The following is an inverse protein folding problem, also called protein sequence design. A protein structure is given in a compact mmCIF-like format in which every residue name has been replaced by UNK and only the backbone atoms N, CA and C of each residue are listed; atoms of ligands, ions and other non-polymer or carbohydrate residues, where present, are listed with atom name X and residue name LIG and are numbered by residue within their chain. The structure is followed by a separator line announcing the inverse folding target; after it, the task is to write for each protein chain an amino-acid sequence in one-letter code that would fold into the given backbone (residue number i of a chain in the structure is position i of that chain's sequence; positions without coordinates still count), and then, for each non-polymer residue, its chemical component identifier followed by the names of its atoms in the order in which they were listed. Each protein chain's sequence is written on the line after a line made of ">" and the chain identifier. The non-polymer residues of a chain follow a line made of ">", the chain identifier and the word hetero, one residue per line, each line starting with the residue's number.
data_IF_976926601482
#
_entry.id   IF_976926601482
#
_cell.length_a   1.000
_cell.length_b   1.000
_cell.length_c   1.000
_cell.angle_alpha   90.00
_cell.angle_beta   90.00
_cell.angle_gamma   90.00
#
_symmetry.space_group_name_H-M   'P 1'
#
loop_
_entity.id
_entity.type
_entity.pdbx_description
1 polymer ?
#
# COMPACT_ATOMS: atom_id res chain seq x y z
N UNK A 1 -1.73 -1.55 10.28
CA UNK A 1 -0.93 -2.72 9.77
C UNK A 1 0.35 -2.64 8.88
N UNK A 2 1.43 -2.84 8.81
CA UNK A 2 2.26 -2.89 7.70
C UNK A 2 2.72 -4.61 6.96
N UNK A 3 3.25 -4.23 6.14
CA UNK A 3 3.40 -5.70 5.12
C UNK A 3 4.85 -5.47 4.78
N UNK A 4 5.70 -6.40 4.52
CA UNK A 4 6.93 -6.63 4.24
C UNK A 4 6.97 -7.82 3.63
N UNK A 5 8.37 -8.13 3.08
CA UNK A 5 8.17 -9.64 2.11
C UNK A 5 8.21 -10.72 2.96
N UNK A 6 8.37 -10.63 3.96
CA UNK A 6 8.66 -12.17 4.45
C UNK A 6 7.68 -11.82 6.13
N UNK A 7 6.80 -10.72 6.90
CA UNK A 7 5.93 -10.51 7.90
C UNK A 7 5.04 -9.25 7.31
N UNK A 8 4.25 -9.54 7.87
CA UNK A 8 3.00 -8.96 8.33
C UNK A 8 2.53 -8.40 9.86
N UNK A 9 2.72 -6.84 10.02
CA UNK A 9 2.63 -6.26 11.04
C UNK A 9 1.19 -5.90 11.37
N UNK A 10 0.35 -6.24 12.70
CA UNK A 10 -1.18 -5.80 12.62
C UNK A 10 -1.23 -5.07 14.27
N UNK A 11 -1.47 -3.61 14.11
CA UNK A 11 -1.67 -2.68 15.48
C UNK A 11 -2.99 -2.49 15.61
N UNK A 12 -3.86 -2.05 16.81
CA UNK A 12 -4.91 -2.07 16.63
C UNK A 12 -4.58 -0.34 17.79
N UNK A 13 -5.18 0.68 17.12
CA UNK A 13 -5.32 2.32 17.89
C UNK A 13 -6.24 2.65 18.13
N UNK A 14 -6.86 3.52 18.98
CA UNK A 14 -7.70 4.12 19.19
C UNK A 14 -7.72 5.07 18.03
N UNK A 15 -6.61 5.50 17.70
CA UNK A 15 -7.08 6.39 16.47
C UNK A 15 -6.35 6.20 15.13
N UNK A 16 -6.42 6.52 13.84
CA UNK A 16 -5.75 6.49 12.20
C UNK A 16 -5.34 7.56 12.45
N UNK A 17 -4.44 8.06 12.59
CA UNK A 17 -3.83 9.17 12.92
C UNK A 17 -2.02 9.35 12.41
N UNK A 18 -1.50 10.33 12.21
CA UNK A 18 -0.02 10.19 11.65
C UNK A 18 0.81 9.46 13.07
N UNK A 19 0.33 10.35 14.39
CA UNK A 19 0.72 9.56 15.55
C UNK A 19 0.90 8.01 15.56
N UNK A 20 0.40 7.66 15.12
CA UNK A 20 0.06 5.85 15.39
C UNK A 20 0.57 5.06 14.27
N UNK A 21 0.62 5.78 12.34
CA UNK A 21 1.34 5.61 11.57
C UNK A 21 3.38 5.86 12.22
N UNK A 22 3.62 6.62 12.67
CA UNK A 22 5.00 6.66 12.32
C UNK A 22 5.48 5.68 13.53
N UNK A 23 4.56 5.30 15.11
CA UNK A 23 5.09 4.44 15.73
C UNK A 23 5.22 2.80 14.73
N UNK A 24 4.09 2.82 14.15
CA UNK A 24 4.20 1.85 13.12
C UNK A 24 5.65 1.29 12.46
N UNK A 25 5.84 2.24 11.98
CA UNK A 25 6.69 2.56 11.07
C UNK A 25 8.37 2.35 11.85
N UNK A 26 8.15 3.02 13.14
CA UNK A 26 9.34 3.05 13.65
C UNK A 26 10.65 3.47 13.53
N UNK A 27 10.47 4.48 12.37
CA UNK A 27 11.53 5.38 12.07
C UNK A 27 12.33 4.58 10.47
N UNK A 28 11.20 3.92 10.03
CA UNK A 28 11.96 3.01 8.64
C UNK A 28 12.20 3.59 8.06
N UNK A 29 13.19 3.54 7.05
CA UNK A 29 13.48 4.63 5.98
C UNK A 29 13.50 3.70 4.56
N UNK A 30 12.69 2.99 4.48
CA UNK A 30 12.14 1.68 3.44
C UNK A 30 11.46 2.45 2.65
N UNK A 31 11.33 2.30 1.47
CA UNK A 31 9.48 2.16 0.05
C UNK A 31 8.59 1.90 1.09
N UNK A 32 7.57 3.11 0.75
CA UNK A 32 6.15 3.19 1.65
C UNK A 32 5.04 3.41 0.45
N UNK A 33 4.57 1.53 -0.18
CA UNK A 33 3.24 2.02 -0.77
C UNK A 33 2.14 2.49 -0.19
N UNK A 34 1.48 3.38 -0.37
CA UNK A 34 0.40 4.13 0.47
C UNK A 34 -1.02 4.02 -0.87
N UNK A 35 -2.01 4.66 0.11
CA UNK A 35 -3.35 5.00 -0.49
C UNK A 35 -3.61 6.34 -1.05
N UNK A 36 -2.49 7.08 -0.89
CA UNK A 36 -2.93 9.06 -0.65
C UNK A 36 -3.76 9.04 0.69
N UNK A 37 -3.90 8.14 2.01
CA UNK A 37 -4.26 8.36 3.07
C UNK A 37 -3.09 9.90 3.82
N UNK A 38 -3.83 10.86 4.04
CA UNK A 38 -2.96 11.88 4.82
C UNK A 38 -2.02 12.32 5.94
N UNK A 39 -2.24 10.44 6.25
CA UNK A 39 -1.16 10.57 7.74
C UNK A 39 0.32 10.18 6.50
N UNK A 40 0.52 9.67 5.36
CA UNK A 40 1.57 9.74 4.69
C UNK A 40 2.09 10.85 3.99
N UNK A 41 1.58 12.40 3.82
CA UNK A 41 2.10 13.03 3.19
C UNK A 41 3.22 14.00 3.35
N UNK A 42 3.24 13.63 4.53
CA UNK A 42 4.87 14.10 5.45
C UNK A 42 6.29 13.19 5.02
N UNK A 43 6.03 12.14 4.16
CA UNK A 43 6.98 10.93 3.83
C UNK A 43 7.61 11.87 2.59
N UNK A 44 9.19 11.40 2.37
CA UNK A 44 9.98 12.01 1.38
C UNK A 44 9.15 10.80 -0.07
N UNK A 45 8.67 11.95 -1.14
CA UNK A 45 7.94 11.52 -2.15
C UNK A 45 9.09 10.51 -3.05
N UNK A 46 10.62 10.72 -2.61
CA UNK A 46 11.61 10.05 -3.51
C UNK A 46 11.88 8.19 -2.76
N UNK A 47 11.24 8.28 -1.14
CA UNK A 47 10.82 7.01 -0.86
C UNK A 47 9.26 6.24 -0.46
N UNK A 48 8.49 7.05 -1.64
CA UNK A 48 6.93 6.59 -1.75
C UNK A 48 6.84 6.49 -2.74
N UNK A 49 6.10 5.01 -2.80
CA UNK A 49 5.13 4.87 -4.47
C UNK A 49 3.43 4.95 -3.80
N UNK A 50 2.83 5.75 -4.64
CA UNK A 50 1.72 6.18 -4.32
C UNK A 50 0.77 5.31 -5.12
N UNK A 51 -0.47 4.26 -4.65
CA UNK A 51 -1.20 3.35 -5.32
C UNK A 51 -1.97 3.83 -6.60
N UNK A 52 -1.42 3.44 -7.45
CA UNK A 52 -2.01 3.56 -8.97
C UNK A 52 -3.39 2.83 -8.98
N UNK A 53 -4.00 1.99 -8.24
CA UNK A 53 -5.91 1.30 -8.22
C UNK A 53 -6.73 2.55 -7.14
N UNK A 54 -6.01 3.14 -6.41
CA UNK A 54 -6.47 4.16 -5.82
C UNK A 54 -6.92 5.15 -6.17
N UNK A 55 -5.44 5.97 -6.94
CA UNK A 55 -5.74 7.17 -8.49
C UNK A 55 -6.80 6.51 -9.47
N UNK A 56 -7.20 5.30 -9.99
CA UNK A 56 -7.76 5.38 -10.54
C UNK A 56 -9.73 5.46 -10.37
N UNK A 57 -9.49 4.74 -8.94
CA UNK A 57 -10.79 5.38 -8.09
C UNK A 57 -11.35 6.62 -7.99
N UNK A 58 -10.06 7.76 -7.54
CA UNK A 58 -10.49 8.65 -7.62
C UNK A 58 -10.65 9.59 -8.75
N UNK A 59 -10.10 9.28 -9.91
CA UNK A 59 -10.16 9.64 -10.84
C UNK A 59 -11.83 8.84 -11.47
N UNK A 60 -12.34 7.82 -11.16
CA UNK A 60 -13.73 7.75 -11.51
C UNK A 60 -14.83 8.27 -11.46
N UNK A 61 -14.24 8.52 -9.55
CA UNK A 61 -14.52 9.56 -8.44
C UNK A 61 -15.24 10.57 -9.02
N UNK A 62 -14.39 11.30 -9.71
CA UNK A 62 -14.64 12.48 -10.38
C UNK A 62 -15.61 12.65 -11.52
N UNK A 63 -15.48 11.57 -12.13
CA UNK A 63 -16.45 11.15 -13.66
C UNK A 63 -17.39 11.28 -13.04
N UNK A 64 -17.79 10.23 -12.23
CA UNK A 64 -19.12 10.71 -11.59
C UNK A 64 -19.46 11.74 -10.77
N UNK A 65 -18.91 12.53 -10.61
CA UNK A 65 -19.51 13.84 -9.97
C UNK A 65 -20.02 14.87 -10.83
N UNK A 66 -19.93 15.19 -12.14
CA UNK A 66 -20.42 16.04 -13.51
C UNK A 66 -20.50 17.20 -13.38
N UNK A 67 -19.75 17.52 -11.92
CA UNK A 67 -18.94 19.18 -12.43
C UNK A 67 -17.53 19.45 -12.55
N UNK A 68 -17.46 20.00 -13.26
CA UNK A 68 -16.08 20.15 -13.98
C UNK A 68 -15.19 19.14 -14.19
N UNK A 69 -14.71 18.47 -15.13
CA UNK A 69 -13.77 18.11 -15.57
C UNK A 69 -14.28 16.12 -15.91
N UNK A 70 -14.94 15.87 -16.12
CA UNK A 70 -15.22 14.63 -17.08
C UNK A 70 -13.78 14.37 -17.34
N UNK A 71 -13.90 15.10 -18.65
CA UNK A 71 -12.68 14.65 -19.90
C UNK A 71 -11.67 14.29 -19.47
N UNK A 72 -11.60 15.20 -18.20
CA UNK A 72 -9.65 15.23 -17.91
C UNK A 72 -9.63 13.42 -16.78
N UNK A 73 -10.95 13.20 -16.14
CA UNK A 73 -11.19 12.45 -15.06
C UNK A 73 -10.82 10.84 -16.06
N UNK A 74 -11.53 10.91 -16.93
CA UNK A 74 -11.31 9.75 -18.30
C UNK A 74 -10.48 10.21 -19.08
N UNK A 75 -9.84 10.73 -19.09
CA UNK A 75 -7.72 10.96 -19.75
C UNK A 75 -7.26 10.54 -18.88
N UNK A 76 -7.10 11.00 -17.68
CA UNK A 76 -6.32 9.64 -16.54
C UNK A 76 -6.41 8.70 -16.16
N UNK A 77 -8.07 8.26 -16.12
CA UNK A 77 -8.05 6.88 -16.01
C UNK A 77 -8.08 6.23 -17.48
N UNK A 78 -7.65 6.35 -18.67
CA UNK A 78 -7.26 6.04 -19.58
C UNK A 78 -5.71 5.67 -19.09
N UNK A 79 -5.28 6.27 -18.71
CA UNK A 79 -3.68 6.35 -18.48
C UNK A 79 -3.50 5.63 -17.75
N UNK A 80 -4.47 5.49 -16.70
CA UNK A 80 -4.25 4.16 -15.75
C UNK A 80 -4.28 2.67 -16.46
N UNK A 81 -5.31 2.96 -17.12
CA UNK A 81 -5.42 1.41 -17.58
C UNK A 81 -4.14 0.93 -18.57
N UNK A 82 -3.81 1.95 -19.54
CA UNK A 82 -2.45 1.83 -20.00
C UNK A 82 -1.80 1.10 -19.33
N UNK A 83 -1.18 2.14 -18.00
CA UNK A 83 -0.02 1.37 -16.95
C UNK A 83 -0.25 0.50 -16.54
N UNK A 84 -1.43 -0.17 -16.44
CA UNK A 84 -1.70 -1.32 -15.73
C UNK A 84 -1.29 -2.57 -17.06
N UNK A 85 -1.98 -2.56 -17.92
CA UNK A 85 -1.46 -3.73 -18.84
C UNK A 85 -0.07 -3.48 -19.60
N UNK A 86 0.77 -2.41 -19.07
CA UNK A 86 2.17 -2.44 -19.58
C UNK A 86 2.88 -3.24 -18.17
N UNK A 87 2.20 -3.02 -17.10
CA UNK A 87 2.84 -3.43 -15.75
C UNK A 87 2.79 -4.83 -15.68
N UNK A 88 1.19 -5.51 -16.48
CA UNK A 88 0.75 -6.99 -16.45
C UNK A 88 2.04 -7.80 -17.45
N UNK A 89 2.10 -6.94 -18.36
CA UNK A 89 3.51 -7.82 -19.20
C UNK A 89 4.67 -7.62 -18.29
N UNK A 90 5.05 -6.79 -17.46
CA UNK A 90 6.09 -7.32 -16.50
C UNK A 90 5.88 -7.97 -15.74
N UNK A 91 5.23 -7.99 -15.12
CA UNK A 91 4.91 -9.22 -14.51
C UNK A 91 4.66 -10.47 -14.52
N UNK A 92 4.18 -10.68 -16.12
CA UNK A 92 4.15 -12.01 -16.34
C UNK A 92 5.53 -12.62 -17.31
N UNK A 93 6.49 -11.29 -16.95
CA UNK A 93 7.58 -11.54 -18.24
C UNK A 93 7.70 -11.33 -19.42
N UNK A 94 6.87 -10.82 -20.41
CA UNK A 94 6.65 -10.87 -21.88
C UNK A 94 7.78 -9.37 -21.81
N UNK A 95 8.20 -8.43 -20.41
CA UNK A 95 8.78 -7.68 -20.87
C UNK A 95 9.20 -7.26 -19.74
N UNK A 96 10.48 -7.29 -19.58
CA UNK A 96 11.45 -6.21 -18.97
C UNK A 96 11.00 -5.22 -17.94
N UNK A 97 11.39 -4.97 -16.51
CA UNK A 97 11.02 -3.74 -15.82
C UNK A 97 11.83 -2.85 -16.80
N UNK A 98 13.09 -2.97 -17.48
CA UNK A 98 13.86 -1.88 -17.18
C UNK A 98 13.49 -1.40 -19.04
N UNK A 99 12.63 -2.27 -19.67
CA UNK A 99 11.81 -2.12 -21.37
C UNK A 99 10.82 -1.25 -21.04
N UNK A 100 9.85 -2.21 -19.75
CA UNK A 100 8.73 -0.40 -19.32
C UNK A 100 9.71 0.55 -19.00
N UNK A 101 10.54 0.94 -18.19
CA UNK A 101 11.04 2.09 -18.03
C UNK A 101 11.26 2.62 -19.22
N UNK A 102 12.10 2.66 -20.18
CA UNK A 102 12.71 2.45 -21.24
C UNK A 102 11.62 3.31 -22.01
N UNK A 103 10.74 2.53 -22.36
CA UNK A 103 9.76 2.21 -23.88
C UNK A 103 8.47 3.03 -23.34
N UNK A 104 7.73 2.67 -22.43
CA UNK A 104 6.57 3.04 -22.07
C UNK A 104 6.50 3.91 -21.02
N UNK A 105 7.41 3.92 -20.17
CA UNK A 105 6.85 5.04 -18.81
C UNK A 105 7.19 6.72 -19.02
N UNK A 106 8.24 7.26 -19.86
CA UNK A 106 8.55 8.55 -20.56
C UNK A 106 6.89 8.99 -20.79
N UNK A 107 6.71 8.50 -22.01
CA UNK A 107 5.42 8.76 -22.39
C UNK A 107 4.59 9.17 -21.88
N UNK A 108 3.94 8.02 -20.77
CA UNK A 108 3.21 7.94 -20.07
C UNK A 108 3.27 8.97 -19.06
N UNK A 109 4.78 9.26 -18.26
CA UNK A 109 4.80 10.37 -17.19
C UNK A 109 4.59 11.93 -17.83
N UNK A 110 4.80 12.14 -19.23
CA UNK A 110 4.68 12.98 -19.81
C UNK A 110 3.18 13.69 -20.19
N UNK A 111 2.27 12.40 -20.68
CA UNK A 111 1.23 12.46 -20.49
C UNK A 111 0.49 12.77 -19.46
N UNK A 112 0.23 12.30 -18.58
CA UNK A 112 -0.45 12.02 -16.74
C UNK A 112 0.34 13.60 -16.40
N UNK A 113 1.16 13.74 -16.85
CA UNK A 113 1.85 15.19 -16.39
C UNK A 113 1.42 16.26 -16.57
N UNK A 114 1.40 16.64 -18.05
CA UNK A 114 0.61 17.33 -18.69
C UNK A 114 -1.13 17.29 -18.45
N UNK A 115 -1.47 16.35 -18.33
CA UNK A 115 -3.31 16.56 -17.85
C UNK A 115 -3.18 16.83 -16.71
N UNK A 116 -2.52 16.41 -15.56
CA UNK A 116 -2.03 17.53 -14.06
C UNK A 116 -2.39 18.47 -13.75
N UNK A 117 -1.34 18.69 -15.09
CA UNK A 117 -0.99 20.69 -15.11
C UNK A 117 -2.27 21.42 -15.40
N UNK A 118 -2.72 20.73 -16.51
CA UNK A 118 -3.89 21.58 -16.90
C UNK A 118 -5.50 21.34 -16.30
N UNK A 119 -5.27 20.31 -15.17
CA UNK A 119 -6.27 19.81 -14.40
C UNK A 119 -5.89 21.50 -13.14
N UNK A 120 -5.05 21.98 -12.75
CA UNK A 120 -4.65 22.80 -11.65
C UNK A 120 -5.81 23.91 -12.15
N UNK A 121 -5.98 24.55 -13.45
CA UNK A 121 -6.62 25.51 -13.55
C UNK A 121 -8.17 25.33 -13.84
N UNK A 122 -8.49 24.15 -13.82
CA UNK A 122 -10.23 23.80 -13.60
C UNK A 122 -10.88 24.71 -12.55
N UNK A 123 -12.40 25.19 -12.97
CA UNK A 123 -13.37 25.42 -12.37
C UNK A 123 -13.90 25.10 -10.98
N UNK A 124 -13.34 23.76 -10.58
CA UNK A 124 -13.45 22.89 -9.56
C UNK A 124 -12.58 23.13 -8.65
N UNK A 125 -12.21 23.92 -7.28
CA UNK A 125 -11.36 24.10 -6.88
C UNK A 125 -10.99 22.79 -5.59
N UNK A 126 -12.02 21.44 -5.91
CA UNK A 126 -11.48 20.57 -5.11
C UNK A 126 -10.28 19.87 -5.74
N UNK A 127 -10.71 19.38 -7.31
CA UNK A 127 -10.45 18.39 -8.50
C UNK A 127 -9.35 19.43 -8.72
N UNK A 128 -8.95 20.66 -8.71
CA UNK A 128 -7.38 21.43 -9.06
C UNK A 128 -6.18 20.92 -7.80
N UNK A 129 -7.29 21.10 -6.56
CA UNK A 129 -6.37 20.71 -5.69
C UNK A 129 -5.57 19.47 -5.34
N UNK A 130 -6.33 18.27 -5.68
CA UNK A 130 -6.49 16.96 -5.71
C UNK A 130 -4.68 16.77 -7.39
N UNK A 131 -5.18 17.55 -8.21
CA UNK A 131 -4.53 17.89 -9.54
C UNK A 131 -2.89 18.27 -8.93
N UNK A 132 -3.21 19.53 -7.92
CA UNK A 132 -1.89 20.02 -7.66
C UNK A 132 -1.03 18.83 -6.68
N UNK A 133 -1.62 18.68 -5.88
CA UNK A 133 -1.13 17.58 -5.18
C UNK A 133 -0.26 16.03 -5.83
N UNK A 134 -1.25 16.08 -6.48
CA UNK A 134 0.08 14.81 -7.85
C UNK A 134 1.06 15.30 -8.13
N UNK A 135 0.84 16.70 -8.61
CA UNK A 135 2.10 16.93 -9.38
C UNK A 135 2.83 17.73 -8.51
N UNK A 136 2.75 18.28 -7.42
CA UNK A 136 3.41 17.91 -6.21
C UNK A 136 4.34 16.60 -5.78
N UNK A 137 3.53 15.53 -5.93
CA UNK A 137 4.22 14.06 -5.42
C UNK A 137 4.62 13.15 -6.53
N UNK A 138 4.82 14.10 -7.57
CA UNK A 138 4.89 13.14 -9.38
C UNK A 138 5.93 12.23 -9.02
N UNK A 139 7.35 11.99 -8.45
CA UNK A 139 8.28 11.32 -8.30
C UNK A 139 7.51 10.08 -7.38
N UNK A 140 6.67 9.98 -6.34
CA UNK A 140 5.96 8.98 -5.63
C UNK A 140 5.04 7.92 -6.57
N UNK A 141 4.79 8.76 -8.01
CA UNK A 141 3.84 8.19 -8.57
C UNK A 141 4.75 7.08 -9.29
N UNK A 142 5.75 6.66 -9.99
CA UNK A 142 6.63 6.19 -10.13
C UNK A 142 7.30 5.25 -10.06
N UNK A 143 7.81 5.33 -8.50
CA UNK A 143 8.88 4.24 -8.01
C UNK A 143 8.78 2.93 -7.87
N UNK A 144 7.88 2.59 -8.53
CA UNK A 144 7.88 0.85 -8.85
C UNK A 144 8.74 0.90 -10.09
N UNK A 145 8.67 1.41 -10.98
CA UNK A 145 9.32 1.34 -12.37
C UNK A 145 10.88 1.65 -11.83
N UNK A 146 11.25 2.03 -11.39
CA UNK A 146 12.40 2.54 -10.71
C UNK A 146 13.35 1.51 -10.09
N UNK A 147 12.49 1.06 -8.66
CA UNK A 147 13.16 0.18 -7.31
C UNK A 147 12.49 -1.08 -7.37
N UNK A 148 13.20 -1.93 -7.61
CA UNK A 148 12.87 -3.60 -7.59
C UNK A 148 11.43 -4.15 -6.13
N UNK A 149 11.11 -5.19 -6.62
CA UNK A 149 10.04 -5.39 -5.60
C UNK A 149 9.10 -4.59 -5.02
N UNK A 150 9.21 -3.01 -6.00
CA UNK A 150 7.69 -2.35 -5.58
C UNK A 150 6.76 -2.63 -6.10
N UNK A 151 5.64 -2.53 -6.45
CA UNK A 151 4.62 -2.59 -7.41
C UNK A 151 3.51 -1.31 -7.29
N UNK A 152 3.25 -1.15 -8.23
CA UNK A 152 2.37 0.38 -8.62
C UNK A 152 1.00 0.29 -7.77
N UNK A 153 0.52 -0.68 -6.79
CA UNK A 153 -0.55 -1.12 -5.96
C UNK A 153 -0.29 -1.46 -4.75
N UNK A 154 -1.16 -1.09 -3.89
CA UNK A 154 -0.93 -1.71 -2.73
C UNK A 154 -1.65 -2.83 -2.16
N UNK A 155 -1.55 -3.67 -3.25
CA UNK A 155 -2.88 -5.07 -3.06
C UNK A 155 -2.38 -5.82 -1.89
N UNK A 156 -0.95 -6.06 -1.91
CA UNK A 156 -0.41 -6.94 -0.69
C UNK A 156 -1.10 -6.53 0.73
N UNK A 157 -0.50 -4.76 1.27
CA UNK A 157 -1.24 -4.41 2.49
C UNK A 157 -3.12 -4.69 2.58
N UNK A 158 -4.12 -4.24 1.18
CA UNK A 158 -5.25 -4.20 1.29
C UNK A 158 -5.87 -5.49 1.63
N UNK A 159 -5.24 -7.09 0.85
CA UNK A 159 -5.55 -7.85 1.40
C UNK A 159 -5.30 -8.95 2.88
N UNK A 160 -4.57 -8.56 3.32
CA UNK A 160 -3.89 -9.12 4.79
C UNK A 160 -4.92 -8.20 5.24
N UNK A 161 -5.24 -6.72 5.33
CA UNK A 161 -6.15 -6.01 5.82
C UNK A 161 -7.35 -6.53 5.87
N UNK A 162 -7.55 -7.78 4.85
CA UNK A 162 -9.10 -7.65 4.86
C UNK A 162 -10.01 -8.72 5.64
N UNK A 163 -9.12 -9.47 6.66
CA UNK A 163 -9.18 -10.59 7.61
C UNK A 163 -9.68 -10.01 8.58
N UNK A 164 -8.62 -8.89 9.33
CA UNK A 164 -8.92 -7.72 10.37
C UNK A 164 -10.16 -7.14 10.12
N UNK A 165 -10.48 -6.40 9.08
CA UNK A 165 -11.99 -6.15 8.51
C UNK A 165 -12.94 -6.77 8.74
N UNK A 166 -12.90 -7.97 8.23
CA UNK A 166 -14.09 -8.68 8.34
C UNK A 166 -14.38 -8.99 9.81
N UNK A 167 -13.15 -9.61 10.86
CA UNK A 167 -13.24 -9.75 12.16
C UNK A 167 -14.09 -8.29 12.95
N UNK A 168 -13.49 -7.18 12.53
CA UNK A 168 -13.77 -6.25 13.08
C UNK A 168 -15.18 -6.00 12.82
N UNK A 169 -16.07 -6.41 11.78
CA UNK A 169 -17.37 -5.73 11.29
C UNK A 169 -18.29 -7.57 11.72
N UNK A 170 -17.50 -8.23 12.02
CA UNK A 170 -18.41 -9.35 12.34
C UNK A 170 -18.69 -9.75 13.92
N UNK A 171 -17.63 -9.02 14.60
CA UNK A 171 -16.97 -9.01 15.75
C UNK A 171 -17.35 -8.07 16.97
N UNK A 172 -17.36 -6.76 15.86
CA UNK A 172 -17.75 -5.78 16.63
C UNK A 172 -16.20 -4.96 16.95
N UNK A 173 -14.99 -5.79 16.80
CA UNK A 173 -13.90 -5.17 17.34
C UNK A 173 -13.32 -5.95 19.52
N UNK A 174 -12.82 -5.03 19.82
CA UNK A 174 -12.07 -5.33 20.91
C UNK A 174 -12.59 -4.23 21.79
N UNK A 175 -13.13 -4.48 22.66
CA UNK A 175 -13.40 -3.93 24.24
C UNK A 175 -12.70 -3.96 25.25
N UNK A 176 -11.10 -4.42 25.16
CA UNK A 176 -10.28 -4.08 26.65
C UNK A 176 -8.96 -4.08 25.10
N UNK A 177 -7.98 -3.43 25.99
CA UNK A 177 -6.62 -3.68 25.48
C UNK A 177 -5.46 -4.80 25.46
N UNK A 178 -6.14 -6.23 26.37
CA UNK A 178 -5.88 -7.26 26.56
C UNK A 178 -6.50 -8.05 25.00
N UNK A 179 -7.63 -7.64 24.57
CA UNK A 179 -8.40 -8.15 23.46
C UNK A 179 -7.65 -7.39 22.41
N UNK A 180 -7.39 -6.06 22.11
CA UNK A 180 -6.24 -5.84 21.18
C UNK A 180 -5.18 -6.57 20.65
N UNK A 181 -4.01 -6.62 21.84
CA UNK A 181 -3.16 -7.15 21.76
C UNK A 181 -3.37 -8.60 21.44
N UNK A 182 -4.32 -9.43 21.81
CA UNK A 182 -4.44 -10.69 21.55
C UNK A 182 -4.71 -10.65 19.87
N UNK A 183 -6.01 -9.54 19.36
CA UNK A 183 -6.00 -9.79 17.85
C UNK A 183 -5.06 -9.27 17.06
N UNK A 184 -4.04 -8.54 17.33
CA UNK A 184 -3.16 -7.95 16.74
C UNK A 184 -1.70 -8.82 16.73
N UNK A 185 -1.45 -10.11 17.38
CA UNK A 185 -0.23 -10.76 17.76
C UNK A 185 -1.03 -11.70 16.53
N UNK A 186 -2.10 -12.21 16.95
CA UNK A 186 -2.85 -13.19 16.13
C UNK A 186 -2.65 -13.37 14.80
N UNK A 187 -3.19 -12.40 14.36
CA UNK A 187 -3.07 -11.53 13.09
C UNK A 187 -1.88 -11.97 12.41
N UNK A 188 -1.07 -11.16 13.18
CA UNK A 188 0.18 -10.58 12.86
C UNK A 188 1.11 -12.57 12.77
N UNK A 189 0.79 -12.86 13.21
CA UNK A 189 1.33 -14.45 13.12
C UNK A 189 0.93 -14.96 12.18
N UNK A 190 -0.58 -15.15 12.19
CA UNK A 190 -1.34 -15.77 10.67
C UNK A 190 -0.61 -15.36 9.67
N UNK A 191 -0.84 -13.88 9.13
CA UNK A 191 -0.44 -13.33 7.94
C UNK A 191 1.27 -13.52 7.75
N UNK A 192 2.29 -13.33 8.87
CA UNK A 192 3.67 -13.92 8.70
C UNK A 192 3.74 -15.33 8.35
N UNK A 193 3.23 -16.44 9.32
CA UNK A 193 3.11 -17.31 8.77
C UNK A 193 3.00 -18.01 7.12
N UNK A 194 1.87 -17.60 6.77
CA UNK A 194 1.07 -17.41 5.11
C UNK A 194 2.31 -17.16 4.72
N UNK A 195 2.87 -15.91 4.73
CA UNK A 195 4.16 -15.42 4.31
C UNK A 195 4.94 -15.92 3.70
N UNK A 196 5.49 -16.69 4.95
CA UNK A 196 6.39 -17.66 5.14
C UNK A 196 6.13 -19.07 5.05
N UNK A 197 5.20 -19.51 4.26
CA UNK A 197 4.58 -20.71 3.93
C UNK A 197 4.91 -21.72 5.30
N UNK A 198 4.82 -21.36 6.56
CA UNK A 198 4.95 -22.15 8.14
C UNK A 198 3.98 -22.31 8.22
N UNK A 199 3.94 -23.73 9.02
CA UNK A 199 2.68 -24.33 10.04
C UNK A 199 2.34 -22.75 10.82
N UNK A 200 1.37 -22.65 10.55
CA UNK A 200 1.15 -21.97 12.21
C UNK A 200 0.64 -22.57 13.25
N UNK A 201 -0.20 -23.82 13.35
CA UNK A 201 -0.16 -24.55 14.40
C UNK A 201 1.01 -24.75 15.31
N UNK A 202 1.85 -25.68 14.38
CA UNK A 202 3.41 -25.81 15.07
C UNK A 202 4.01 -24.61 15.58
N UNK A 203 3.76 -23.80 14.87
CA UNK A 203 4.93 -22.12 15.09
C UNK A 203 4.36 -22.03 16.97
N UNK A 204 2.72 -21.85 17.04
CA UNK A 204 1.81 -21.70 18.05
C UNK A 204 2.31 -22.66 19.17
N UNK A 205 2.26 -23.51 18.96
CA UNK A 205 2.13 -24.74 19.92
C UNK A 205 4.05 -25.12 20.63
N UNK A 206 5.25 -24.55 19.74
CA UNK A 206 6.55 -24.34 19.64
C UNK A 206 6.38 -23.39 20.88
N UNK A 207 5.53 -22.21 20.40
CA UNK A 207 5.85 -21.13 21.15
C UNK A 207 5.27 -20.96 22.78
N UNK A 208 3.82 -21.51 23.02
CA UNK A 208 3.56 -21.71 24.47
C UNK A 208 4.62 -22.95 24.71
N UNK A 209 5.01 -23.96 24.36
CA UNK A 209 5.41 -25.21 24.60
C UNK A 209 6.98 -24.40 25.91
N UNK A 210 8.14 -23.64 24.71
CA UNK A 210 8.88 -22.80 24.87
C UNK A 210 8.78 -21.77 26.15
N UNK A 211 7.49 -21.28 26.35
CA UNK A 211 7.05 -20.42 27.35
C UNK A 211 7.03 -21.14 28.45
N UNK A 212 6.39 -22.28 28.73
CA UNK A 212 5.94 -22.72 29.86
C UNK A 212 6.99 -23.29 30.23
N UNK A 213 7.85 -23.93 29.53
CA UNK A 213 9.17 -24.91 29.86
C UNK A 213 10.41 -23.87 30.06
N UNK A 214 10.34 -22.30 30.11
CA UNK A 214 11.24 -21.56 29.97
C UNK A 214 12.40 -21.13 29.58
N UNK A 215 12.13 -21.85 27.99
CA UNK A 215 12.87 -22.04 26.89
C UNK A 215 13.06 -20.58 25.94
N UNK A 216 13.73 -20.78 25.18
CA UNK A 216 13.83 -19.63 23.95
C UNK A 216 12.28 -19.70 23.19
N UNK A 217 11.82 -19.11 22.97
CA UNK A 217 10.42 -18.86 22.02
C UNK A 217 11.41 -18.54 20.62
N UNK A 218 10.26 -19.45 19.35
CA UNK A 218 10.92 -19.49 18.40
C UNK A 218 10.56 -18.21 17.44
N UNK A 219 11.32 -17.43 16.63
CA UNK A 219 11.32 -16.38 15.96
C UNK A 219 10.39 -16.25 14.83
N UNK A 220 9.01 -15.02 15.11
CA UNK A 220 8.44 -15.00 14.12
C UNK A 220 9.02 -14.09 12.52
N UNK A 221 10.29 -13.60 13.10
CA UNK A 221 11.08 -13.31 12.15
C UNK A 221 12.19 -14.51 11.79
N UNK A 222 12.04 -14.32 10.35
CA UNK A 222 13.06 -15.87 9.89
C UNK A 222 14.50 -15.35 10.42
N UNK A 223 15.36 -16.03 10.32
CA UNK A 223 16.81 -15.79 10.48
C UNK A 223 17.46 -15.95 8.97
N UNK A 224 17.68 -15.43 8.18
CA UNK A 224 18.17 -14.88 6.80
C UNK A 224 18.27 -16.40 6.03
N UNK A 225 17.94 -17.10 5.68
CA UNK A 225 17.97 -18.12 4.38
C UNK A 225 17.04 -18.68 4.18
N UNK A 226 16.14 -18.07 2.88
CA UNK A 226 16.10 -18.83 1.59
C UNK A 226 15.96 -17.78 0.25
#
# INVERSE_FOLDING_TARGET
>A
MAVTTLVTAFVITRHRDRASFDALRDGATTIHTTDRYSVSDHLDPGRRQVCWAHLARDFQARIDRTNAGPTIGEELLAHAHILFAHWERVRDGTITRGTFRRNYLPGLRDEVHARLARCRTCGCPKTAAVCADLCATADALWTFARRAGIEPTNNAAERELRHAACWRKTSYGTDSARGSRYVERILTVIASCRRQGRNILALLTAAVTADRNGIERPSLVPSVAV
#
